data_IF_548812781123
#
_entry.id   IF_548812781123
#
_cell.length_a   1.000
_cell.length_b   1.000
_cell.length_c   1.000
_cell.angle_alpha   90.00
_cell.angle_beta   90.00
_cell.angle_gamma   90.00
#
_symmetry.space_group_name_H-M   'P 1'
#
loop_
_entity.id
_entity.type
_entity.pdbx_description
1 polymer ?
#
# COMPACT_ATOMS: atom_id res chain seq x y z
N UNK A 1 27.23 66.06 -16.10
CA UNK A 1 26.44 65.21 -15.49
C UNK A 1 25.98 65.18 -14.33
N UNK A 2 24.61 65.10 -14.51
CA UNK A 2 23.92 66.21 -13.42
C UNK A 2 23.27 65.49 -12.37
N UNK A 3 23.43 66.26 -11.33
CA UNK A 3 22.81 65.56 -9.69
C UNK A 3 21.55 65.31 -10.17
N UNK A 4 20.61 65.45 -10.96
CA UNK A 4 19.11 65.01 -11.54
C UNK A 4 19.31 63.36 -12.01
N UNK A 5 20.56 62.90 -12.26
CA UNK A 5 20.45 61.29 -12.73
C UNK A 5 21.09 60.23 -11.14
N UNK A 6 21.39 61.37 -10.24
CA UNK A 6 21.34 60.74 -8.98
C UNK A 6 20.26 60.48 -7.85
N UNK A 7 19.09 61.56 -8.28
CA UNK A 7 18.02 61.50 -7.63
C UNK A 7 16.83 61.04 -7.90
N UNK A 8 17.05 60.26 -9.28
CA UNK A 8 15.85 59.85 -9.71
C UNK A 8 16.41 58.16 -10.35
N UNK A 9 17.55 57.78 -10.32
CA UNK A 9 17.98 56.36 -10.33
C UNK A 9 17.63 55.42 -9.61
N UNK A 10 17.05 55.57 -8.65
CA UNK A 10 15.97 54.75 -7.47
C UNK A 10 14.74 54.16 -8.31
N UNK A 11 13.62 55.15 -8.95
CA UNK A 11 12.69 55.21 -9.40
C UNK A 11 12.47 54.49 -10.97
N UNK A 12 13.71 54.13 -11.66
CA UNK A 12 13.92 53.39 -12.42
C UNK A 12 14.65 51.72 -12.37
N UNK A 13 14.77 51.33 -11.32
CA UNK A 13 14.50 49.98 -11.47
C UNK A 13 14.18 49.22 -12.29
N UNK A 14 14.69 49.06 -13.35
CA UNK A 14 13.84 48.11 -14.24
C UNK A 14 13.00 46.90 -13.56
N UNK A 15 11.71 47.11 -13.68
CA UNK A 15 10.96 45.85 -13.25
C UNK A 15 11.35 44.25 -14.04
N UNK A 16 11.70 43.26 -12.88
CA UNK A 16 12.57 42.20 -13.62
C UNK A 16 11.67 41.78 -14.63
N UNK A 17 12.28 41.32 -15.70
CA UNK A 17 11.47 40.54 -16.98
C UNK A 17 10.77 39.74 -16.25
N UNK A 18 9.47 39.46 -16.28
CA UNK A 18 8.70 38.47 -15.63
C UNK A 18 8.47 37.73 -16.70
N UNK A 19 8.94 36.12 -16.39
CA UNK A 19 8.73 34.80 -17.00
C UNK A 19 7.80 33.97 -16.65
N UNK A 20 6.48 33.49 -17.55
CA UNK A 20 5.98 32.73 -17.34
C UNK A 20 6.06 31.38 -17.71
N UNK A 21 6.48 29.99 -17.56
CA UNK A 21 6.92 29.03 -18.05
C UNK A 21 5.40 27.63 -17.94
N UNK A 22 5.11 27.22 -18.77
CA UNK A 22 4.38 25.97 -17.96
C UNK A 22 5.45 24.88 -17.85
N UNK A 23 5.12 23.82 -16.88
CA UNK A 23 6.09 22.75 -16.64
C UNK A 23 6.82 21.65 -17.45
N UNK A 24 5.89 22.10 -18.81
CA UNK A 24 6.37 20.99 -20.30
C UNK A 24 7.58 21.91 -21.06
N UNK A 25 7.41 23.33 -20.55
CA UNK A 25 8.54 24.16 -21.30
C UNK A 25 9.64 24.28 -20.61
N UNK A 26 9.82 24.28 -19.28
CA UNK A 26 10.36 24.49 -18.00
C UNK A 26 12.62 23.77 -18.84
N UNK A 27 12.36 22.50 -19.07
CA UNK A 27 13.79 22.22 -19.53
C UNK A 27 14.00 22.59 -20.43
N UNK A 28 13.29 22.62 -22.05
CA UNK A 28 13.75 23.44 -22.99
C UNK A 28 14.15 25.11 -22.75
N UNK A 29 13.72 25.84 -21.60
CA UNK A 29 13.98 26.82 -21.30
C UNK A 29 15.13 27.25 -20.83
N UNK A 30 15.22 25.97 -19.62
CA UNK A 30 16.52 26.20 -19.26
C UNK A 30 18.12 25.60 -20.19
N UNK A 31 17.84 24.70 -21.16
CA UNK A 31 18.70 24.18 -22.66
C UNK A 31 18.65 25.56 -23.37
N UNK A 32 17.95 26.86 -23.67
CA UNK A 32 18.05 27.32 -23.86
C UNK A 32 18.99 28.58 -23.48
N UNK A 33 18.61 28.73 -22.21
CA UNK A 33 19.30 30.04 -21.22
C UNK A 33 20.85 29.43 -21.11
N UNK A 34 20.76 28.03 -21.11
CA UNK A 34 21.99 27.47 -20.95
C UNK A 34 23.00 27.30 -21.93
N UNK A 35 22.83 27.13 -23.36
CA UNK A 35 23.31 27.56 -24.71
C UNK A 35 23.23 28.94 -24.91
N UNK A 36 22.87 29.96 -24.42
CA UNK A 36 23.11 31.43 -24.82
C UNK A 36 24.34 31.70 -24.07
N UNK A 37 24.74 31.22 -22.98
CA UNK A 37 26.48 31.07 -22.60
C UNK A 37 27.03 30.61 -23.24
N UNK A 38 27.99 31.76 -23.91
CA UNK A 38 29.06 31.41 -24.31
C UNK A 38 30.12 30.12 -23.85
N UNK A 39 30.62 30.23 -22.46
CA UNK A 39 31.18 30.40 -20.80
C UNK A 39 32.04 28.93 -21.61
N UNK A 40 31.37 28.03 -21.25
CA UNK A 40 31.56 26.66 -21.71
C UNK A 40 32.19 26.38 -22.89
N UNK A 41 31.35 27.18 -24.16
CA UNK A 41 32.61 27.06 -25.62
C UNK A 41 33.57 27.86 -25.86
N UNK A 42 33.68 29.20 -24.91
CA UNK A 42 34.77 30.32 -25.49
C UNK A 42 35.60 30.64 -24.24
N UNK A 43 34.74 30.42 -23.10
CA UNK A 43 35.62 31.10 -21.89
C UNK A 43 36.79 30.53 -21.27
N UNK A 44 36.08 29.07 -20.85
CA UNK A 44 36.42 28.20 -20.20
C UNK A 44 37.67 27.64 -21.16
N UNK A 45 37.72 27.66 -22.22
CA UNK A 45 38.51 26.87 -22.97
C UNK A 45 40.26 27.82 -23.56
N UNK A 46 39.58 28.97 -22.92
CA UNK A 46 40.32 30.18 -23.36
C UNK A 46 41.52 29.81 -21.77
N UNK A 47 40.74 30.03 -20.58
CA UNK A 47 41.22 29.81 -19.05
C UNK A 47 42.27 28.86 -19.32
N UNK A 48 41.83 27.50 -19.52
CA UNK A 48 42.41 26.25 -19.13
C UNK A 48 43.86 26.10 -20.76
N UNK A 49 43.98 27.23 -21.72
CA UNK A 49 44.97 27.22 -22.41
C UNK A 49 45.74 28.36 -22.09
N UNK A 50 45.52 29.00 -21.08
CA UNK A 50 46.51 30.04 -20.38
C UNK A 50 46.73 29.11 -19.04
N UNK A 51 45.96 28.75 -18.40
CA UNK A 51 47.21 27.77 -17.43
C UNK A 51 47.74 27.16 -18.22
N UNK A 52 47.60 25.88 -19.44
CA UNK A 52 48.24 25.35 -19.55
C UNK A 52 50.18 26.20 -20.21
N UNK A 53 49.35 27.10 -20.58
CA UNK A 53 50.67 27.78 -20.95
C UNK A 53 51.49 27.86 -19.73
N UNK A 54 51.59 28.55 -18.75
CA UNK A 54 51.64 28.75 -17.42
C UNK A 54 52.53 27.56 -17.23
N UNK A 55 51.77 26.65 -16.72
CA UNK A 55 52.21 25.45 -16.71
C UNK A 55 53.73 24.97 -17.71
N UNK A 56 53.40 25.06 -18.77
CA UNK A 56 54.43 24.58 -20.09
C UNK A 56 56.10 25.98 -19.85
N UNK A 57 55.08 26.93 -19.01
CA UNK A 57 56.42 27.64 -18.83
C UNK A 57 57.35 27.33 -17.49
N UNK A 58 56.07 27.16 -16.21
CA UNK A 58 57.11 26.45 -15.34
C UNK A 58 57.72 24.87 -16.06
N UNK A 59 57.11 23.79 -16.69
CA UNK A 59 58.11 23.34 -17.00
C UNK A 59 59.39 23.04 -17.24
N UNK A 60 59.72 24.53 -18.43
CA UNK A 60 60.66 25.00 -18.74
C UNK A 60 61.84 25.82 -17.92
N UNK A 61 61.31 26.70 -16.78
CA UNK A 61 62.00 26.99 -15.93
C UNK A 61 62.28 25.79 -14.83
N UNK A 62 61.81 24.97 -14.07
CA UNK A 62 62.23 23.74 -14.18
C UNK A 62 63.35 23.33 -15.04
N UNK A 63 63.58 22.53 -15.73
CA UNK A 63 64.42 22.28 -16.96
C UNK A 63 65.77 22.91 -16.55
N UNK A 64 65.79 24.53 -16.93
CA UNK A 64 66.69 25.30 -16.29
C UNK A 64 67.32 25.82 -15.24
N UNK A 65 66.47 25.34 -14.14
CA UNK A 65 66.63 25.58 -12.56
C UNK A 65 67.32 24.18 -12.53
N UNK A 66 67.40 23.29 -12.89
CA UNK A 66 68.56 22.01 -12.99
C UNK A 66 69.53 21.82 -13.48
N UNK A 67 69.50 22.13 -14.80
CA UNK A 67 70.99 22.33 -15.38
C UNK A 67 71.90 23.27 -14.72
N UNK A 68 71.30 24.61 -14.48
CA UNK A 68 72.37 25.72 -13.91
C UNK A 68 73.17 25.50 -12.38
N UNK A 69 74.29 25.61 -12.43
CA UNK A 69 75.37 25.52 -11.35
C UNK A 69 75.12 26.89 -10.54
N UNK A 70 74.99 26.44 -8.99
CA UNK A 70 74.96 27.34 -8.25
C UNK A 70 76.39 27.86 -7.70
N UNK A 71 76.41 29.45 -8.24
CA UNK A 71 78.03 30.07 -7.92
C UNK A 71 77.66 30.18 -6.39
N UNK A 72 77.90 30.16 -5.48
CA UNK A 72 78.43 30.31 -3.92
C UNK A 72 79.55 29.88 -3.57
N UNK A 73 80.09 30.76 -3.04
CA UNK A 73 81.81 30.50 -2.36
C UNK A 73 81.12 29.76 -0.73
N UNK A 74 80.33 29.64 -0.41
CA UNK A 74 80.29 28.59 0.76
C UNK A 74 80.03 27.22 0.41
N UNK A 75 80.67 26.16 0.39
CA UNK A 75 80.60 24.62 0.25
C UNK A 75 79.20 24.00 0.75
N UNK A 76 79.30 24.52 2.37
CA UNK A 76 77.85 24.19 2.93
C UNK A 76 76.92 24.21 2.61
N UNK A 77 76.33 25.30 2.22
CA UNK A 77 75.08 26.24 1.99
C UNK A 77 74.98 26.03 0.06
N UNK A 78 76.71 25.15 -0.81
CA UNK A 78 76.29 25.08 -1.68
C UNK A 78 75.47 23.48 -1.84
N UNK A 79 75.73 23.00 -0.89
CA UNK A 79 75.30 21.33 -1.20
C UNK A 79 73.63 21.37 -0.68
N UNK A 80 73.59 22.14 0.37
CA UNK A 80 71.74 22.42 0.71
C UNK A 80 71.39 23.26 -0.10
N UNK A 81 71.66 23.65 -0.85
CA UNK A 81 71.19 24.78 -2.17
C UNK A 81 70.81 23.83 -3.18
N UNK A 82 71.65 23.18 -3.48
CA UNK A 82 71.40 22.38 -4.69
C UNK A 82 70.83 20.82 -4.25
N UNK A 83 70.72 20.31 -2.92
CA UNK A 83 69.25 19.62 -2.24
C UNK A 83 68.07 19.81 -2.36
N UNK A 84 67.82 21.42 -1.87
CA UNK A 84 66.67 21.89 -1.84
C UNK A 84 66.11 22.22 -3.15
N UNK A 85 67.27 22.47 -4.44
CA UNK A 85 66.73 22.33 -5.66
C UNK A 85 66.20 21.40 -6.07
N UNK A 86 66.95 20.34 -5.98
CA UNK A 86 66.17 18.79 -6.58
C UNK A 86 64.88 18.97 -6.01
N UNK A 87 64.95 18.80 -4.55
CA UNK A 87 63.75 18.46 -4.08
C UNK A 87 62.57 19.38 -4.38
N UNK A 88 62.51 21.00 -4.80
CA UNK A 88 61.95 21.51 -4.89
C UNK A 88 61.46 21.31 -6.61
N UNK A 89 62.40 21.19 -7.47
CA UNK A 89 62.09 20.72 -8.94
C UNK A 89 60.88 19.90 -9.20
N UNK A 90 61.02 18.56 -8.26
CA UNK A 90 60.12 17.21 -8.27
C UNK A 90 59.30 17.45 -7.49
N UNK A 91 59.16 18.33 -6.58
CA UNK A 91 57.52 18.46 -6.06
C UNK A 91 57.12 19.71 -6.89
N UNK A 92 57.75 20.64 -7.63
CA UNK A 92 56.77 21.20 -8.76
C UNK A 92 56.67 21.04 -9.96
N UNK A 93 57.04 20.03 -10.27
CA UNK A 93 56.93 19.00 -11.25
C UNK A 93 55.81 17.97 -11.19
N UNK A 94 55.36 17.47 -9.74
CA UNK A 94 54.00 16.73 -8.67
C UNK A 94 52.77 17.84 -9.26
N UNK A 95 52.80 18.83 -8.82
CA UNK A 95 51.55 19.95 -8.53
C UNK A 95 51.67 20.10 -10.04
N UNK A 96 52.36 20.41 -10.75
CA UNK A 96 51.96 21.23 -12.48
C UNK A 96 51.21 20.11 -13.20
N UNK A 97 51.58 18.79 -12.51
CA UNK A 97 50.79 17.34 -13.35
C UNK A 97 49.43 17.77 -13.14
N UNK A 98 49.17 17.87 -11.63
CA UNK A 98 48.00 17.51 -10.90
C UNK A 98 47.00 19.04 -11.12
N UNK A 99 47.29 20.15 -11.75
CA UNK A 99 47.03 21.37 -11.88
C UNK A 99 46.93 21.33 -13.67
N UNK A 100 46.78 20.33 -14.15
CA UNK A 100 46.22 20.09 -15.96
C UNK A 100 44.91 20.19 -15.55
N UNK A 101 44.58 21.03 -16.25
CA UNK A 101 42.65 20.96 -17.07
C UNK A 101 42.14 19.48 -17.21
N UNK A 102 40.73 19.26 -17.00
CA UNK A 102 40.40 18.00 -17.33
C UNK A 102 40.13 18.11 -18.81
N UNK A 103 40.46 16.73 -19.10
CA UNK A 103 39.68 16.60 -20.99
C UNK A 103 38.26 16.87 -20.85
N UNK A 104 37.32 16.05 -19.84
CA UNK A 104 35.81 16.33 -20.37
C UNK A 104 35.56 17.53 -19.33
N UNK A 105 35.00 18.49 -20.18
CA UNK A 105 34.28 19.73 -19.38
C UNK A 105 32.49 19.57 -19.50
N UNK A 106 32.34 19.27 -17.82
CA UNK A 106 31.11 19.68 -17.53
C UNK A 106 30.77 20.46 -16.02
N UNK A 107 30.06 21.21 -15.59
CA UNK A 107 29.79 21.80 -14.76
C UNK A 107 30.41 21.46 -13.73
N UNK A 108 30.13 19.69 -13.33
CA UNK A 108 30.19 19.10 -12.06
C UNK A 108 32.47 19.21 -12.04
N UNK A 109 32.69 18.49 -13.48
CA UNK A 109 34.20 18.50 -13.13
C UNK A 109 34.85 19.70 -13.02
N UNK A 110 34.13 20.80 -13.87
CA UNK A 110 35.19 22.35 -13.85
C UNK A 110 35.28 22.67 -11.88
N UNK A 111 33.79 22.45 -11.19
CA UNK A 111 33.94 22.82 -10.45
C UNK A 111 35.03 22.36 -9.03
N UNK A 112 34.64 20.80 -9.44
CA UNK A 112 35.56 20.04 -9.07
C UNK A 112 37.59 20.36 -8.80
N UNK A 113 37.61 21.04 -10.31
CA UNK A 113 39.00 20.85 -10.65
C UNK A 113 39.04 22.32 -9.93
N UNK A 114 38.70 23.39 -10.11
CA UNK A 114 38.82 24.50 -9.36
C UNK A 114 38.84 24.50 -7.65
N UNK A 115 38.65 23.85 -7.06
CA UNK A 115 38.28 23.90 -5.74
C UNK A 115 40.09 22.93 -5.31
N UNK A 116 40.40 21.77 -6.01
CA UNK A 116 40.98 20.59 -5.68
C UNK A 116 42.63 21.67 -6.24
N UNK A 117 42.26 22.70 -7.43
CA UNK A 117 43.96 22.91 -7.85
C UNK A 117 44.41 24.12 -7.05
N UNK A 118 43.36 24.84 -6.74
CA UNK A 118 43.42 25.67 -5.63
C UNK A 118 44.08 25.46 -4.43
N UNK A 119 43.87 24.59 -3.45
CA UNK A 119 44.42 23.77 -2.72
C UNK A 119 45.68 22.66 -2.92
N UNK A 120 45.59 22.26 -3.70
CA UNK A 120 46.96 21.74 -4.59
C UNK A 120 48.18 23.04 -4.26
N UNK A 121 47.84 23.96 -5.07
CA UNK A 121 48.99 25.44 -5.38
C UNK A 121 49.10 25.27 -3.37
N UNK A 122 47.68 25.56 -2.99
CA UNK A 122 48.09 26.25 -1.24
C UNK A 122 49.09 25.18 -0.28
N UNK A 123 48.70 24.14 -0.88
CA UNK A 123 49.75 22.81 0.03
C UNK A 123 51.29 22.80 -0.95
N UNK A 124 50.83 22.53 -1.66
CA UNK A 124 52.36 22.28 -2.26
C UNK A 124 53.58 23.33 -2.32
N UNK A 125 53.15 24.34 -1.83
CA UNK A 125 53.50 25.72 -2.14
C UNK A 125 53.92 25.72 -0.46
N UNK A 126 53.25 25.55 0.29
CA UNK A 126 53.44 25.43 1.64
C UNK A 126 54.16 24.31 2.26
N UNK A 127 54.14 22.92 1.88
CA UNK A 127 55.28 21.99 2.09
C UNK A 127 56.39 22.26 1.37
N UNK A 128 56.77 23.16 0.44
CA UNK A 128 58.21 23.40 -0.37
C UNK A 128 58.65 24.67 0.35
N UNK A 129 58.20 25.31 1.37
CA UNK A 129 58.55 26.78 2.07
C UNK A 129 60.57 26.58 2.15
N UNK A 130 61.05 25.37 2.80
CA UNK A 130 62.01 25.77 3.36
C UNK A 130 63.28 25.18 2.17
N UNK A 131 62.33 24.61 0.92
CA UNK A 131 63.59 24.62 -0.17
C UNK A 131 63.22 26.06 -0.99
N UNK A 132 61.97 26.62 -0.97
CA UNK A 132 62.33 28.19 -1.85
C UNK A 132 62.93 29.06 -0.81
N UNK A 133 63.31 29.04 0.40
CA UNK A 133 64.18 29.81 1.03
C UNK A 133 65.78 29.23 0.19
N UNK A 134 66.25 28.44 0.33
CA UNK A 134 67.52 28.15 0.04
C UNK A 134 67.67 27.93 -1.27
N UNK A 135 67.03 27.95 -1.99
CA UNK A 135 66.78 28.21 -3.49
C UNK A 135 66.90 29.63 -4.34
N UNK A 136 66.00 30.20 -3.66
CA UNK A 136 65.41 31.53 -3.51
C UNK A 136 66.88 32.87 -3.34
N UNK A 137 67.41 32.17 -2.32
CA UNK A 137 68.57 32.78 -1.84
C UNK A 137 70.06 32.56 -2.69
N UNK A 138 69.68 31.37 -3.55
CA UNK A 138 70.80 30.62 -4.99
C UNK A 138 70.63 31.43 -6.00
N UNK A 139 69.55 31.30 -6.32
CA UNK A 139 68.48 31.23 -7.56
C UNK A 139 67.32 32.12 -7.49
N UNK A 140 67.29 33.22 -7.28
CA UNK A 140 66.67 34.54 -7.17
C UNK A 140 65.54 34.95 -8.43
N UNK A 141 65.73 34.91 -9.61
CA UNK A 141 65.26 35.34 -10.98
C UNK A 141 64.15 33.55 -11.42
N UNK A 142 65.11 33.15 -11.37
CA UNK A 142 64.32 31.36 -11.40
C UNK A 142 62.71 30.87 -10.46
N UNK A 143 62.94 31.20 -9.19
CA UNK A 143 62.14 31.10 -8.18
C UNK A 143 61.17 32.25 -8.54
N UNK A 144 61.85 33.38 -8.41
CA UNK A 144 60.65 34.40 -8.41
C UNK A 144 59.74 34.12 -9.70
N UNK A 145 60.09 33.76 -11.20
CA UNK A 145 59.07 33.49 -12.21
C UNK A 145 58.60 32.38 -12.58
N UNK A 146 58.86 31.36 -11.26
CA UNK A 146 58.01 29.76 -10.88
C UNK A 146 56.72 30.35 -9.93
N UNK A 147 57.28 31.46 -9.01
CA UNK A 147 56.40 31.91 -7.98
C UNK A 147 55.37 33.02 -9.00
N UNK A 148 55.25 33.63 -9.65
CA UNK A 148 55.15 34.80 -10.77
C UNK A 148 54.23 33.59 -11.62
N UNK A 149 54.48 32.39 -12.24
CA UNK A 149 53.22 31.76 -12.80
C UNK A 149 52.75 30.79 -12.20
N UNK A 150 52.77 30.45 -11.31
CA UNK A 150 52.04 29.39 -9.67
C UNK A 150 50.92 30.72 -9.56
N UNK A 151 50.97 32.02 -8.82
CA UNK A 151 50.05 32.85 -8.39
C UNK A 151 49.11 33.21 -10.12
N UNK A 152 50.15 33.32 -10.96
CA UNK A 152 48.92 33.79 -12.11
C UNK A 152 47.73 32.19 -12.27
N UNK A 153 48.48 31.42 -12.35
CA UNK A 153 47.46 29.99 -12.38
C UNK A 153 46.26 30.15 -11.25
N UNK A 154 46.87 30.73 -10.19
CA UNK A 154 46.09 30.41 -8.70
C UNK A 154 44.44 31.92 -9.45
N UNK A 155 44.89 33.13 -9.73
CA UNK A 155 44.17 33.60 -10.09
C UNK A 155 43.00 33.43 -11.82
N UNK A 156 43.72 32.89 -12.52
CA UNK A 156 42.57 32.09 -13.35
C UNK A 156 41.93 31.12 -12.90
N UNK A 157 42.61 30.34 -11.50
CA UNK A 157 41.26 29.30 -11.15
C UNK A 157 40.23 29.65 -10.33
N UNK A 158 40.69 31.39 -9.33
CA UNK A 158 39.56 32.13 -9.22
C UNK A 158 38.72 32.41 -9.96
N UNK A 159 38.79 33.04 -11.14
CA UNK A 159 38.32 33.62 -12.08
C UNK A 159 37.14 32.69 -12.72
N UNK A 160 37.69 31.46 -12.76
CA UNK A 160 37.05 30.23 -13.00
C UNK A 160 36.14 29.83 -12.11
N UNK A 161 36.67 30.19 -10.74
CA UNK A 161 35.37 29.93 -9.99
C UNK A 161 34.18 31.09 -9.90
N UNK A 162 34.22 32.38 -9.93
CA UNK A 162 33.62 33.44 -10.36
C UNK A 162 33.06 33.10 -11.43
N UNK A 163 33.16 32.88 -12.64
CA UNK A 163 32.72 32.41 -13.83
C UNK A 163 31.47 31.59 -13.53
N UNK A 164 31.92 30.13 -12.93
CA UNK A 164 30.99 29.68 -12.64
C UNK A 164 29.97 29.59 -11.52
N UNK A 165 30.14 30.77 -10.74
CA UNK A 165 29.11 31.54 -9.61
C UNK A 165 28.55 32.44 -10.57
N UNK A 166 29.00 33.72 -11.37
CA UNK A 166 27.94 34.45 -11.85
C UNK A 166 27.24 33.77 -13.36
N UNK A 167 27.64 32.30 -13.80
CA UNK A 167 26.68 31.37 -14.67
C UNK A 167 25.89 30.17 -13.97
N UNK A 168 24.93 30.30 -12.67
CA UNK A 168 24.42 29.29 -11.91
C UNK A 168 23.62 28.47 -12.73
N UNK A 169 22.59 29.14 -14.04
CA UNK A 169 21.80 28.29 -14.30
C UNK A 169 23.04 27.01 -15.30
N UNK A 170 23.95 27.22 -16.17
CA UNK A 170 24.67 26.52 -16.45
C UNK A 170 25.42 25.15 -15.62
N UNK A 171 25.25 25.85 -14.08
CA UNK A 171 26.55 25.21 -13.56
C UNK A 171 26.00 24.27 -11.94
N UNK A 172 24.36 24.37 -12.13
CA UNK A 172 24.12 24.55 -10.67
C UNK A 172 23.42 22.84 -11.70
N UNK A 173 23.82 22.03 -9.89
CA UNK A 173 23.34 20.52 -10.13
C UNK A 173 21.95 20.66 -9.75
N UNK A 174 21.93 21.53 -8.71
CA UNK A 174 20.36 21.57 -7.68
C UNK A 174 19.31 22.18 -8.92
N UNK A 175 19.15 22.91 -9.91
CA UNK A 175 18.80 23.35 -10.91
C UNK A 175 18.31 22.05 -11.89
N UNK A 176 18.99 20.55 -12.20
CA UNK A 176 19.09 19.81 -13.20
C UNK A 176 18.42 18.65 -12.67
N UNK A 177 18.97 18.65 -11.00
CA UNK A 177 17.80 17.72 -9.96
C UNK A 177 16.26 17.63 -10.08
N UNK A 178 16.59 19.11 -9.83
CA UNK A 178 15.03 19.63 -9.63
C UNK A 178 14.25 19.80 -11.01
N UNK A 179 14.87 19.72 -12.42
CA UNK A 179 14.01 19.39 -13.19
C UNK A 179 13.77 17.76 -13.62
N UNK A 180 14.83 17.13 -13.22
CA UNK A 180 14.35 15.60 -13.38
C UNK A 180 13.31 15.32 -12.66
N UNK A 181 13.43 15.46 -11.39
CA UNK A 181 12.63 15.60 -10.04
C UNK A 181 11.05 15.93 -10.71
N UNK A 182 10.89 16.86 -11.29
CA UNK A 182 9.81 17.54 -11.64
C UNK A 182 9.57 16.91 -13.38
N UNK A 183 9.88 16.40 -14.24
CA UNK A 183 9.75 15.58 -14.69
C UNK A 183 9.08 14.35 -14.64
N UNK A 184 9.89 13.61 -13.57
CA UNK A 184 9.53 12.41 -13.07
C UNK A 184 8.31 12.41 -12.52
N UNK A 185 7.99 13.27 -12.04
CA UNK A 185 6.78 13.50 -10.79
C UNK A 185 5.73 13.82 -11.98
N UNK A 186 5.85 14.16 -13.29
CA UNK A 186 5.09 14.97 -14.06
C UNK A 186 4.65 13.24 -14.63
N UNK A 187 5.28 12.85 -14.93
CA UNK A 187 5.21 11.23 -15.64
C UNK A 187 4.45 10.69 -14.56
N UNK A 188 4.70 10.52 -13.55
CA UNK A 188 3.68 9.75 -12.44
C UNK A 188 2.35 10.39 -12.39
N UNK A 189 1.91 11.50 -12.73
CA UNK A 189 0.85 11.86 -12.63
C UNK A 189 0.07 11.74 -14.12
N UNK A 190 0.35 11.32 -15.11
CA UNK A 190 -0.30 11.41 -16.17
C UNK A 190 -0.78 9.38 -16.45
N UNK A 191 0.64 8.82 -15.66
CA UNK A 191 0.61 7.24 -16.10
C UNK A 191 -0.75 7.31 -14.68
N UNK A 192 -0.98 7.91 -13.27
CA UNK A 192 -1.78 7.79 -12.84
C UNK A 192 -3.44 7.98 -13.53
N UNK A 193 -3.25 9.27 -13.87
CA UNK A 193 -4.55 9.94 -14.75
C UNK A 193 -4.82 8.57 -15.54
N UNK A 194 -4.18 7.82 -16.83
CA UNK A 194 -4.30 6.78 -17.84
C UNK A 194 -5.17 5.97 -16.72
N UNK A 195 -4.68 5.32 -15.41
CA UNK A 195 -5.32 4.74 -14.48
C UNK A 195 -6.80 5.15 -14.28
N UNK A 196 -6.91 6.07 -13.95
CA UNK A 196 -8.00 6.64 -13.76
C UNK A 196 -9.43 6.41 -14.00
N UNK A 197 -8.88 6.64 -15.58
CA UNK A 197 -9.40 6.57 -16.70
C UNK A 197 -9.76 4.89 -17.02
N UNK A 198 -8.94 3.90 -16.93
CA UNK A 198 -9.31 2.40 -16.86
C UNK A 198 -10.14 1.95 -15.62
N UNK A 199 -10.34 2.62 -14.80
CA UNK A 199 -10.94 2.16 -13.62
C UNK A 199 -12.10 2.98 -13.65
N UNK A 200 -12.44 4.46 -14.27
CA UNK A 200 -14.04 4.61 -14.61
C UNK A 200 -14.36 3.58 -15.52
N UNK A 201 -14.20 3.24 -16.70
CA UNK A 201 -14.81 2.36 -17.64
C UNK A 201 -15.04 1.08 -16.89
N UNK A 202 -13.96 0.84 -15.92
CA UNK A 202 -14.25 -0.91 -14.84
C UNK A 202 -15.95 -0.76 -13.94
N UNK A 203 -15.64 0.70 -13.51
CA UNK A 203 -16.56 0.97 -12.83
C UNK A 203 -18.09 1.24 -13.45
N UNK A 204 -18.31 1.49 -14.55
CA UNK A 204 -19.02 1.89 -15.78
C UNK A 204 -19.82 0.45 -15.94
N UNK A 205 -18.82 -0.58 -16.40
CA UNK A 205 -19.05 -1.48 -16.72
C UNK A 205 -19.77 -2.71 -15.49
N UNK A 206 -19.26 -2.37 -14.46
CA UNK A 206 -19.48 -3.22 -13.15
C UNK A 206 -20.87 -2.51 -13.02
N UNK A 207 -21.55 -1.27 -13.44
CA UNK A 207 -22.77 -0.97 -12.60
C UNK A 207 -23.39 -1.63 -13.28
N UNK A 208 -23.45 -1.59 -14.77
CA UNK A 208 -24.04 -1.85 -16.15
C UNK A 208 -24.84 -3.61 -15.36
N UNK A 209 -23.66 -4.27 -15.46
CA UNK A 209 -23.64 -5.27 -15.32
C UNK A 209 -24.69 -5.99 -13.61
N UNK A 210 -24.06 -4.75 -13.04
CA UNK A 210 -24.90 -4.81 -11.66
C UNK A 210 -26.86 -4.30 -12.25
N UNK A 211 -27.16 -3.86 -12.82
CA UNK A 211 -28.53 -3.25 -12.64
C UNK A 211 -28.80 -4.04 -13.96
N UNK A 212 -28.45 -4.95 -14.66
CA UNK A 212 -28.79 -5.89 -15.53
C UNK A 212 -28.88 -7.23 -14.61
N UNK A 213 -28.17 -7.55 -14.04
CA UNK A 213 -28.31 -8.47 -12.63
C UNK A 213 -29.68 -8.54 -11.52
N UNK A 214 -29.60 -7.18 -11.03
CA UNK A 214 -31.03 -6.80 -10.41
C UNK A 214 -32.12 -6.88 -11.31
N UNK A 215 -32.19 -6.13 -12.22
CA UNK A 215 -33.24 -6.73 -13.29
C UNK A 215 -33.64 -8.41 -13.44
N UNK A 216 -32.78 -8.85 -14.04
CA UNK A 216 -33.18 -10.45 -13.54
C UNK A 216 -33.53 -11.06 -12.69
N UNK A 217 -33.01 -10.54 -11.37
CA UNK A 217 -33.30 -10.99 -10.46
C UNK A 217 -34.99 -10.43 -9.75
N UNK A 218 -35.06 -8.92 -10.03
CA UNK A 218 -36.36 -8.63 -9.97
C UNK A 218 -37.52 -9.40 -10.42
N UNK A 219 -37.37 -9.61 -12.14
CA UNK A 219 -38.05 -10.81 -12.81
C UNK A 219 -38.14 -11.92 -12.43
N UNK A 220 -37.43 -12.66 -12.02
CA UNK A 220 -37.01 -13.77 -12.05
C UNK A 220 -38.14 -13.87 -10.53
N UNK A 221 -37.75 -12.90 -9.40
CA UNK A 221 -38.60 -13.02 -8.50
C UNK A 221 -40.26 -12.61 -8.77
N UNK A 222 -41.00 -11.96 -9.95
CA UNK A 222 -41.67 -11.40 -9.80
C UNK A 222 -42.56 -12.26 -10.76
N UNK A 223 -42.04 -13.52 -11.11
CA UNK A 223 -42.48 -14.82 -11.93
C UNK A 223 -43.10 -15.54 -10.75
N UNK A 224 -44.72 -16.11 -11.83
CA UNK A 224 -45.58 -16.73 -10.74
C UNK A 224 -44.64 -17.96 -10.39
N UNK A 225 -43.44 -18.67 -10.99
CA UNK A 225 -42.90 -19.87 -10.41
C UNK A 225 -42.31 -19.36 -9.46
N UNK A 226 -41.82 -18.32 -9.09
CA UNK A 226 -40.96 -18.05 -7.78
C UNK A 226 -42.04 -17.90 -6.73
N UNK A 227 -43.21 -16.87 -6.84
CA UNK A 227 -44.49 -17.00 -5.76
C UNK A 227 -44.40 -18.17 -5.35
N UNK A 228 -45.47 -19.22 -6.37
CA UNK A 228 -45.84 -20.60 -6.23
C UNK A 228 -44.49 -21.35 -5.12
N UNK A 229 -43.75 -21.26 -5.35
CA UNK A 229 -42.40 -21.63 -4.60
C UNK A 229 -42.22 -20.82 -3.25
N UNK A 230 -42.25 -20.07 -2.87
CA UNK A 230 -42.46 -19.15 -1.62
C UNK A 230 -43.82 -19.50 -0.96
N UNK A 231 -44.82 -19.59 -1.35
CA UNK A 231 -46.12 -19.79 -1.17
C UNK A 231 -45.63 -21.53 -1.01
N UNK A 232 -45.43 -22.53 -0.99
CA UNK A 232 -44.78 -23.88 -1.19
C UNK A 232 -43.94 -24.25 0.08
N UNK A 233 -42.92 -23.21 0.31
CA UNK A 233 -42.33 -22.51 1.50
C UNK A 233 -42.95 -22.70 2.75
N UNK A 234 -43.78 -21.48 2.67
CA UNK A 234 -44.50 -21.63 3.51
C UNK A 234 -46.08 -22.28 4.17
N UNK A 235 -46.31 -22.42 3.19
CA UNK A 235 -47.28 -23.75 3.48
C UNK A 235 -46.35 -25.01 4.01
N UNK A 236 -45.28 -25.60 4.17
CA UNK A 236 -44.66 -26.66 4.25
C UNK A 236 -44.49 -26.13 5.72
N UNK A 237 -43.89 -24.86 6.10
CA UNK A 237 -43.47 -24.91 7.18
C UNK A 237 -44.61 -24.70 8.57
N UNK A 238 -45.52 -23.97 7.39
CA UNK A 238 -46.87 -24.05 8.72
C UNK A 238 -47.31 -25.73 8.88
N UNK A 239 -47.22 -26.62 7.70
CA UNK A 239 -47.46 -28.02 7.85
C UNK A 239 -46.74 -28.34 9.26
N UNK A 240 -45.65 -28.31 8.89
CA UNK A 240 -44.21 -28.72 10.16
C UNK A 240 -44.32 -28.34 11.77
N UNK A 241 -44.55 -27.39 11.87
CA UNK A 241 -45.16 -26.31 12.69
C UNK A 241 -46.78 -27.23 13.38
N UNK A 242 -47.60 -27.06 12.66
CA UNK A 242 -48.54 -27.98 12.97
C UNK A 242 -48.39 -29.57 13.33
N UNK A 243 -47.34 -30.40 12.43
CA UNK A 243 -46.91 -31.32 13.21
C UNK A 243 -46.78 -31.43 14.24
N UNK A 244 -45.11 -30.77 14.07
CA UNK A 244 -44.75 -30.05 15.82
C UNK A 244 -45.88 -30.28 17.13
N UNK A 245 -47.06 -29.80 16.99
CA UNK A 245 -48.11 -28.92 17.96
C UNK A 245 -48.60 -30.68 18.35
N UNK A 246 -48.96 -31.60 17.44
CA UNK A 246 -49.89 -32.59 17.29
C UNK A 246 -48.68 -33.49 17.95
N UNK A 247 -47.70 -33.80 18.01
CA UNK A 247 -46.55 -34.66 18.20
C UNK A 247 -46.21 -34.00 19.43
N UNK A 248 -45.88 -32.40 19.72
CA UNK A 248 -45.61 -32.11 21.01
C UNK A 248 -46.57 -31.98 21.92
N UNK A 249 -48.04 -32.00 21.57
CA UNK A 249 -49.28 -32.43 23.05
C UNK A 249 -48.77 -34.09 23.19
N UNK A 250 -49.14 -34.98 22.43
CA UNK A 250 -48.90 -36.85 22.51
C UNK A 250 -47.45 -36.47 23.71
N UNK A 251 -46.25 -35.92 22.78
CA UNK A 251 -44.89 -36.19 24.26
C UNK A 251 -45.40 -35.42 25.75
N UNK A 252 -46.00 -34.27 25.67
CA UNK A 252 -46.76 -33.63 26.82
C UNK A 252 -47.47 -34.77 27.93
N UNK A 253 -48.87 -35.15 27.49
CA UNK A 253 -49.07 -35.96 28.27
C UNK A 253 -48.33 -37.22 28.02
N UNK A 254 -47.77 -37.77 27.25
CA UNK A 254 -46.59 -39.22 27.64
C UNK A 254 -45.87 -38.71 28.72
N UNK A 255 -45.36 -37.42 29.05
CA UNK A 255 -44.35 -36.77 29.56
C UNK A 255 -44.70 -36.74 31.27
N UNK A 256 -46.10 -36.64 31.54
CA UNK A 256 -46.72 -36.40 32.85
C UNK A 256 -46.88 -37.89 33.55
N UNK A 257 -46.33 -38.68 32.76
CA UNK A 257 -46.01 -40.10 33.68
C UNK A 257 -44.57 -40.48 33.45
N UNK A 258 -43.84 -39.12 33.11
CA UNK A 258 -42.54 -39.69 33.39
C UNK A 258 -41.74 -39.91 34.71
N UNK A 259 -41.93 -39.76 35.95
CA UNK A 259 -41.72 -39.78 36.84
C UNK A 259 -42.33 -41.16 37.42
N UNK A 260 -43.42 -41.41 37.50
CA UNK A 260 -44.57 -42.85 37.62
C UNK A 260 -43.76 -43.67 36.70
N UNK A 261 -43.48 -43.80 35.60
CA UNK A 261 -42.69 -44.41 34.34
C UNK A 261 -41.28 -44.83 34.53
N UNK A 262 -40.48 -43.68 35.38
CA UNK A 262 -39.75 -44.04 36.25
C UNK A 262 -39.08 -45.40 37.35
N UNK A 263 -40.18 -44.86 38.32
CA UNK A 263 -40.50 -45.79 39.41
C UNK A 263 -41.25 -47.18 39.28
N UNK A 264 -42.35 -47.20 38.12
CA UNK A 264 -42.46 -48.11 37.53
C UNK A 264 -41.17 -49.14 37.07
N UNK A 265 -40.30 -48.60 36.03
CA UNK A 265 -39.18 -49.27 35.76
C UNK A 265 -38.41 -49.61 36.93
N UNK A 266 -37.84 -48.99 37.70
CA UNK A 266 -37.46 -49.08 38.61
C UNK A 266 -37.79 -50.51 39.66
N UNK A 267 -39.41 -50.99 39.90
CA UNK A 267 -40.20 -51.63 40.55
C UNK A 267 -39.77 -52.82 39.64
N UNK A 268 -39.36 -52.79 38.24
CA UNK A 268 -39.28 -53.78 37.22
C UNK A 268 -37.77 -54.53 38.13
N UNK A 269 -37.19 -53.50 37.52
CA UNK A 269 -35.20 -53.84 37.92
C UNK A 269 -35.11 -54.27 39.19
N UNK A 270 -35.66 -54.31 40.08
CA UNK A 270 -35.37 -55.31 41.23
C UNK A 270 -36.54 -56.09 41.61
N UNK A 271 -37.05 -56.34 40.86
CA UNK A 271 -38.14 -57.57 40.61
C UNK A 271 -39.57 -57.18 41.56
N UNK A 272 -39.68 -56.06 41.90
CA UNK A 272 -41.34 -56.00 42.57
C UNK A 272 -42.35 -56.21 41.81
N UNK A 273 -41.87 -56.19 40.23
CA UNK A 273 -43.12 -56.27 38.78
C UNK A 273 -42.46 -56.93 38.01
N UNK A 274 -43.06 -58.33 37.32
CA UNK A 274 -42.28 -58.81 36.27
C UNK A 274 -42.89 -57.98 34.88
N UNK A 275 -42.33 -57.87 34.43
CA UNK A 275 -43.13 -57.29 32.90
C UNK A 275 -42.73 -58.60 31.69
N UNK A 276 -43.34 -58.90 30.59
CA UNK A 276 -42.28 -59.48 29.27
C UNK A 276 -41.09 -58.50 28.84
N UNK A 277 -40.19 -59.39 27.81
CA UNK A 277 -39.41 -58.68 27.16
C UNK A 277 -40.08 -57.31 26.46
N UNK A 278 -41.25 -57.79 25.85
CA UNK A 278 -41.34 -56.62 24.76
C UNK A 278 -42.02 -55.29 25.26
N UNK A 279 -42.29 -55.56 26.82
CA UNK A 279 -43.12 -54.79 27.08
C UNK A 279 -42.40 -54.03 27.83
N UNK A 280 -41.07 -54.79 28.44
CA UNK A 280 -39.52 -53.27 29.46
C UNK A 280 -39.12 -52.94 28.20
N UNK A 281 -38.92 -53.27 26.74
CA UNK A 281 -38.59 -52.60 25.54
C UNK A 281 -39.36 -51.51 25.41
N UNK A 282 -40.57 -51.89 25.35
CA UNK A 282 -41.72 -50.37 25.38
C UNK A 282 -41.56 -49.74 26.14
N UNK A 283 -41.56 -49.88 27.55
CA UNK A 283 -41.40 -48.96 28.99
C UNK A 283 -40.03 -47.94 28.98
N UNK A 284 -39.13 -48.86 28.02
CA UNK A 284 -37.30 -48.03 28.16
C UNK A 284 -37.78 -47.17 26.86
N UNK A 285 -38.54 -47.64 25.90
CA UNK A 285 -38.50 -46.13 24.60
C UNK A 285 -39.59 -45.38 25.55
N UNK A 286 -40.93 -45.34 25.58
CA UNK A 286 -41.44 -45.05 26.72
C UNK A 286 -40.94 -43.62 26.98
N UNK A 287 -39.99 -44.15 28.00
CA UNK A 287 -39.26 -43.15 28.51
C UNK A 287 -38.25 -42.00 28.15
N UNK A 288 -37.26 -42.67 27.10
CA UNK A 288 -36.08 -42.42 26.16
C UNK A 288 -36.80 -42.13 25.07
N UNK A 289 -37.66 -42.52 24.28
CA UNK A 289 -38.03 -41.86 22.98
C UNK A 289 -39.29 -42.15 22.55
N UNK A 290 -39.98 -41.28 22.96
CA UNK A 290 -41.64 -41.42 23.21
C UNK A 290 -42.25 -40.97 21.78
N UNK A 291 -41.58 -40.15 20.96
CA UNK A 291 -41.58 -39.41 19.45
C UNK A 291 -41.54 -40.77 18.62
N UNK A 292 -40.35 -41.92 18.94
CA UNK A 292 -40.07 -42.82 17.92
C UNK A 292 -41.54 -43.92 18.24
N UNK A 293 -41.83 -44.00 19.33
CA UNK A 293 -42.55 -45.15 19.90
C UNK A 293 -44.18 -45.15 18.96
N UNK A 294 -44.79 -43.58 19.28
CA UNK A 294 -45.65 -43.20 18.66
C UNK A 294 -45.76 -43.17 17.29
N UNK A 295 -44.45 -43.39 16.26
CA UNK A 295 -44.56 -43.34 15.09
C UNK A 295 -44.19 -45.00 14.68
N UNK A 296 -44.02 -45.69 15.74
CA UNK A 296 -43.79 -47.13 15.14
C UNK A 296 -44.84 -48.14 15.68
N UNK A 297 -45.81 -47.65 16.59
CA UNK A 297 -46.68 -48.08 16.96
C UNK A 297 -47.76 -47.50 16.94
N UNK A 298 -48.62 -47.62 16.01
CA UNK A 298 -50.05 -46.91 14.93
C UNK A 298 -51.23 -46.40 16.30
N UNK A 299 -51.31 -47.79 16.94
CA UNK A 299 -52.57 -48.06 17.63
C UNK A 299 -52.08 -47.54 19.31
N UNK A 300 -50.95 -47.29 19.60
CA UNK A 300 -50.59 -47.20 20.97
C UNK A 300 -50.76 -48.44 21.70
N UNK A 301 -51.06 -49.90 21.11
CA UNK A 301 -51.03 -51.10 21.84
C UNK A 301 -50.28 -51.38 22.62
N UNK A 302 -48.70 -51.12 22.60
CA UNK A 302 -47.95 -51.30 23.55
C UNK A 302 -47.87 -50.61 24.75
N UNK A 303 -47.73 -49.10 24.14
CA UNK A 303 -48.57 -47.99 24.98
C UNK A 303 -49.49 -48.12 26.39
N UNK A 304 -50.62 -48.68 25.67
CA UNK A 304 -51.62 -49.18 26.09
C UNK A 304 -51.68 -50.24 27.12
N UNK A 305 -50.57 -51.08 26.68
CA UNK A 305 -50.42 -52.53 27.49
C UNK A 305 -49.47 -52.18 29.11
N UNK A 306 -48.31 -51.42 28.38
CA UNK A 306 -47.50 -50.60 29.85
C UNK A 306 -48.18 -49.39 30.63
N UNK A 307 -49.44 -48.82 30.30
CA UNK A 307 -50.26 -47.85 30.85
C UNK A 307 -51.10 -49.07 31.97
N UNK A 308 -51.67 -49.67 31.32
CA UNK A 308 -52.45 -51.13 32.28
C UNK A 308 -51.66 -51.66 33.22
N UNK A 309 -50.51 -52.16 32.77
CA UNK A 309 -49.49 -52.81 33.98
C UNK A 309 -49.35 -51.83 34.89
N UNK A 310 -49.36 -50.41 34.55
CA UNK A 310 -48.32 -49.69 35.41
C UNK A 310 -49.52 -48.99 36.25
N UNK A 311 -50.77 -48.90 36.26
CA UNK A 311 -52.09 -48.84 36.49
C UNK A 311 -52.21 -50.05 37.65
N UNK A 312 -51.97 -51.68 37.23
CA UNK A 312 -52.33 -52.27 37.95
C UNK A 312 -50.67 -52.38 39.29
N UNK A 313 -49.54 -52.23 39.28
CA UNK A 313 -48.85 -51.79 39.72
C UNK A 313 -49.39 -50.88 41.18
N UNK A 314 -49.75 -49.55 40.63
CA UNK A 314 -49.79 -48.74 41.32
C UNK A 314 -51.31 -48.92 42.28
N UNK A 315 -52.21 -49.61 41.85
CA UNK A 315 -53.39 -50.11 42.68
C UNK A 315 -53.05 -51.62 43.45
N UNK A 316 -52.00 -52.31 43.58
CA UNK A 316 -51.23 -53.23 44.10
C UNK A 316 -50.26 -52.96 45.16
N UNK A 317 -50.05 -51.35 45.37
CA UNK A 317 -48.52 -50.68 46.35
C UNK A 317 -47.63 -51.61 45.95
N UNK A 318 -47.48 -52.22 44.70
CA UNK A 318 -46.19 -52.21 43.78
C UNK A 318 -44.96 -51.11 43.72
N UNK A 319 -45.78 -49.81 43.25
CA UNK A 319 -44.75 -48.74 43.61
C UNK A 319 -45.46 -47.49 44.10
N UNK A 320 -44.59 -47.49 45.15
CA UNK A 320 -44.72 -46.29 46.58
C UNK A 320 -44.86 -44.91 45.79
N UNK A 321 -45.80 -44.47 46.45
CA UNK A 321 -46.73 -42.89 45.59
C UNK A 321 -47.53 -42.41 46.82
N UNK A 322 -47.57 -41.41 47.07
CA UNK A 322 -48.45 -40.82 48.20
C UNK A 322 -49.58 -40.50 47.33
N UNK A 323 -51.09 -40.51 48.18
CA UNK A 323 -52.24 -40.25 48.17
C UNK A 323 -52.84 -39.48 46.35
N UNK A 324 -51.85 -38.32 46.65
CA UNK A 324 -52.24 -37.14 46.14
C UNK A 324 -51.61 -37.58 44.33
N UNK A 325 -50.64 -37.94 44.64
CA UNK A 325 -49.78 -38.49 43.58
C UNK A 325 -50.90 -39.87 42.69
N UNK A 326 -50.90 -40.48 43.88
CA UNK A 326 -51.75 -41.98 43.41
C UNK A 326 -52.74 -41.53 42.15
N UNK A 327 -53.87 -40.65 42.89
CA UNK A 327 -54.83 -40.47 42.20
C UNK A 327 -54.82 -39.60 40.95
N UNK A 328 -54.21 -38.56 41.56
CA UNK A 328 -53.60 -37.73 39.60
C UNK A 328 -52.96 -38.68 38.74
N UNK A 329 -52.12 -39.48 38.81
CA UNK A 329 -51.19 -40.35 38.17
C UNK A 329 -52.27 -41.56 37.03
N UNK A 330 -52.89 -42.26 38.28
CA UNK A 330 -54.22 -42.89 37.89
C UNK A 330 -55.36 -42.44 36.93
N UNK A 331 -55.20 -40.93 37.37
CA UNK A 331 -56.41 -40.24 36.28
C UNK A 331 -56.12 -40.02 34.72
N UNK A 332 -54.61 -39.74 34.89
CA UNK A 332 -53.62 -39.91 33.52
C UNK A 332 -53.86 -40.81 32.85
N UNK A 333 -52.80 -41.66 33.21
CA UNK A 333 -53.35 -43.24 32.65
C UNK A 333 -54.50 -43.66 32.27
N UNK A 334 -55.39 -43.47 32.68
CA UNK A 334 -57.22 -43.60 32.67
C UNK A 334 -57.40 -42.61 31.27
N UNK A 335 -57.18 -41.71 31.25
CA UNK A 335 -57.54 -40.57 30.44
C UNK A 335 -56.54 -41.08 28.60
N UNK A 336 -54.60 -41.79 28.96
CA UNK A 336 -54.46 -41.88 28.07
C UNK A 336 -54.67 -43.68 27.56
N UNK A 337 -55.12 -44.70 28.23
CA UNK A 337 -55.87 -45.91 28.16
C UNK A 337 -57.07 -45.39 27.08
N UNK A 338 -57.61 -44.44 27.19
CA UNK A 338 -59.48 -44.13 26.50
C UNK A 338 -59.05 -43.21 25.24
N UNK A 339 -57.97 -43.06 25.07
CA UNK A 339 -57.25 -42.60 23.92
C UNK A 339 -57.38 -43.08 22.71
N UNK A 340 -57.67 -42.49 21.57
CA UNK A 340 -57.57 -42.87 20.29
C UNK A 340 -56.17 -42.31 19.71
N UNK A 341 -55.06 -43.02 19.83
CA UNK A 341 -53.61 -42.72 19.51
C UNK A 341 -53.59 -42.72 17.84
N UNK A 342 -54.79 -43.32 17.47
CA UNK A 342 -54.61 -43.81 15.78
C UNK A 342 -55.16 -42.74 15.20
N UNK A 343 -56.47 -42.31 15.47
CA UNK A 343 -57.00 -40.94 15.05
C UNK A 343 -56.60 -39.56 15.24
N UNK A 344 -56.23 -39.77 16.64
CA UNK A 344 -56.11 -38.11 17.19
C UNK A 344 -54.48 -37.78 17.04
N UNK A 345 -53.59 -38.88 16.59
CA UNK A 345 -52.09 -38.39 16.88
C UNK A 345 -51.55 -39.34 15.46
N UNK A 346 -51.72 -40.54 15.64
CA UNK A 346 -50.82 -40.97 14.18
C UNK A 346 -51.57 -40.35 13.18
N UNK A 347 -52.95 -40.63 12.43
CA UNK A 347 -53.05 -40.50 11.17
C UNK A 347 -53.12 -39.00 10.94
N UNK A 348 -53.34 -38.23 11.67
CA UNK A 348 -52.96 -36.62 11.27
C UNK A 348 -51.81 -36.56 11.12
N UNK A 349 -50.46 -36.92 12.16
CA UNK A 349 -48.97 -36.73 11.42
C UNK A 349 -48.62 -37.22 10.27
N UNK A 350 -49.50 -38.91 9.63
CA UNK A 350 -49.26 -39.45 8.41
C UNK A 350 -50.08 -38.54 7.44
N UNK A 351 -50.81 -37.83 7.38
CA UNK A 351 -51.28 -37.13 6.58
C UNK A 351 -50.30 -35.81 6.60
N UNK A 352 -50.19 -35.35 7.42
CA UNK A 352 -49.15 -33.82 7.41
C UNK A 352 -48.08 -34.28 6.54
N UNK A 353 -47.24 -35.41 6.96
CA UNK A 353 -46.13 -36.00 6.38
C UNK A 353 -46.24 -35.66 4.54
N UNK A 354 -47.37 -36.90 4.30
CA UNK A 354 -48.00 -37.18 3.07
C UNK A 354 -47.96 -35.93 2.39
N UNK A 355 -48.47 -34.43 2.90
CA UNK A 355 -48.55 -33.47 2.32
C UNK A 355 -46.95 -32.42 2.14
N UNK A 356 -46.50 -32.65 3.23
CA UNK A 356 -45.11 -32.36 3.12
C UNK A 356 -44.17 -32.71 2.29
N UNK A 357 -44.17 -34.39 1.94
CA UNK A 357 -43.31 -35.00 1.26
C UNK A 357 -43.69 -34.17 -0.39
N UNK A 358 -45.01 -34.07 -0.70
CA UNK A 358 -45.75 -33.53 -1.81
C UNK A 358 -45.24 -32.24 -2.23
N UNK A 359 -45.36 -31.31 -1.10
CA UNK A 359 -44.66 -29.87 -1.54
C UNK A 359 -42.86 -30.22 -1.59
N UNK A 360 -42.43 -31.17 -1.19
CA UNK A 360 -41.30 -31.19 -1.54
C UNK A 360 -40.53 -31.29 -2.83
N UNK A 361 -41.27 -32.34 -3.36
CA UNK A 361 -41.68 -32.90 -4.84
C UNK A 361 -41.56 -31.46 -5.97
N UNK A 362 -42.91 -31.11 -5.04
CA UNK A 362 -42.91 -30.16 -6.31
C UNK A 362 -41.83 -28.88 -5.98
N UNK A 363 -41.76 -28.13 -5.20
CA UNK A 363 -40.65 -27.65 -5.08
C UNK A 363 -39.20 -27.93 -5.51
N UNK A 364 -38.78 -29.13 -5.51
CA UNK A 364 -37.93 -29.62 -6.32
C UNK A 364 -38.02 -29.56 -7.58
N UNK A 365 -38.98 -29.73 -8.17
CA UNK A 365 -39.25 -29.47 -9.86
C UNK A 365 -39.44 -27.66 -10.08
N UNK A 366 -39.67 -27.11 -8.93
CA UNK A 366 -38.87 -25.70 -9.73
C UNK A 366 -37.61 -25.17 -9.78
N UNK A 367 -37.38 -24.79 -11.01
CA UNK A 367 -36.08 -24.92 -11.56
C UNK A 367 -35.81 -23.35 -11.15
N UNK A 368 -36.92 -22.56 -10.91
CA UNK A 368 -36.75 -20.91 -10.75
C UNK A 368 -35.68 -20.58 -9.22
N UNK A 369 -35.76 -21.49 -8.15
CA UNK A 369 -35.14 -21.32 -6.81
C UNK A 369 -33.44 -21.40 -7.20
N UNK A 370 -33.33 -22.45 -7.55
CA UNK A 370 -31.68 -22.20 -8.54
C UNK A 370 -31.52 -21.22 -8.88
N UNK A 371 -31.95 -20.77 -9.98
CA UNK A 371 -31.63 -19.51 -11.01
C UNK A 371 -32.09 -17.88 -10.05
N UNK A 372 -32.98 -18.32 -9.22
CA UNK A 372 -32.69 -17.20 -8.53
C UNK A 372 -31.99 -17.15 -7.19
N UNK A 373 -31.48 -17.81 -6.39
CA UNK A 373 -30.24 -18.31 -5.68
C UNK A 373 -28.66 -17.49 -6.70
N UNK A 374 -28.74 -18.21 -8.16
CA UNK A 374 -27.82 -17.96 -9.02
C UNK A 374 -27.31 -16.51 -9.24
N UNK A 375 -28.91 -15.52 -9.52
CA UNK A 375 -29.10 -14.19 -9.65
C UNK A 375 -28.75 -13.77 -8.53
N UNK A 376 -29.03 -14.09 -7.30
CA UNK A 376 -28.60 -13.59 -5.85
C UNK A 376 -26.79 -13.18 -5.68
N UNK A 377 -26.27 -14.57 -5.91
CA UNK A 377 -24.84 -14.64 -6.32
C UNK A 377 -24.07 -13.42 -6.90
N UNK A 378 -24.66 -13.51 -8.23
CA UNK A 378 -24.37 -12.31 -9.17
C UNK A 378 -24.18 -10.75 -9.03
N UNK A 379 -25.45 -10.65 -8.19
CA UNK A 379 -25.80 -9.12 -7.71
C UNK A 379 -24.95 -9.01 -6.66
N UNK A 380 -24.67 -10.30 -6.00
CA UNK A 380 -23.64 -9.94 -4.88
C UNK A 380 -22.00 -9.66 -5.15
N UNK A 381 -21.92 -10.51 -6.39
CA UNK A 381 -20.53 -10.06 -6.90
C UNK A 381 -19.89 -8.92 -7.17
N UNK A 382 -21.39 -8.90 -8.66
CA UNK A 382 -20.94 -7.06 -9.08
C UNK A 382 -21.12 -6.22 -8.12
N UNK A 383 -21.62 -5.94 -7.20
CA UNK A 383 -21.82 -4.90 -5.95
C UNK A 383 -19.95 -5.04 -5.44
N UNK A 384 -19.82 -6.07 -4.86
CA UNK A 384 -17.79 -6.15 -4.56
C UNK A 384 -17.45 -5.80 -5.63
N UNK A 385 -17.40 -6.23 -6.98
CA UNK A 385 -16.77 -5.63 -7.70
C UNK A 385 -16.43 -4.12 -8.35
N UNK A 386 -17.89 -3.55 -7.88
CA UNK A 386 -17.96 -2.07 -8.06
C UNK A 386 -17.67 -1.36 -6.97
N UNK A 387 -17.88 -2.36 -5.80
CA UNK A 387 -16.91 -1.44 -4.55
C UNK A 387 -15.52 -1.36 -4.45
N UNK A 388 -14.84 -2.40 -4.72
CA UNK A 388 -13.24 -2.52 -4.53
C UNK A 388 -13.07 -1.55 -6.10
N UNK A 389 -13.34 -1.46 -7.00
CA UNK A 389 -13.18 -0.60 -8.43
C UNK A 389 -13.15 0.98 -7.50
N UNK A 390 -14.17 1.11 -6.74
CA UNK A 390 -14.59 2.36 -6.39
C UNK A 390 -13.92 2.89 -5.29
N UNK A 391 -12.90 2.03 -4.52
CA UNK A 391 -12.17 2.24 -3.47
C UNK A 391 -10.65 2.22 -4.39
N UNK A 392 -10.44 1.68 -5.53
CA UNK A 392 -9.40 1.94 -5.95
C UNK A 392 -9.54 3.32 -6.51
N UNK A 393 -10.57 3.27 -7.26
CA UNK A 393 -10.82 4.83 -8.04
C UNK A 393 -10.34 5.99 -6.93
N UNK A 394 -10.95 5.96 -6.10
CA UNK A 394 -11.05 7.16 -4.51
C UNK A 394 -9.28 7.21 -4.28
N UNK A 395 -8.67 6.00 -4.12
CA UNK A 395 -7.06 6.01 -3.74
C UNK A 395 -6.45 6.37 -4.97
N UNK A 396 -6.50 6.28 -5.96
CA UNK A 396 -5.81 6.81 -7.74
C UNK A 396 -6.28 8.45 -7.30
N UNK A 397 -7.51 8.59 -7.26
CA UNK A 397 -7.77 10.16 -7.15
C UNK A 397 -6.69 10.94 -5.78
N UNK A 398 -6.56 10.38 -5.00
CA UNK A 398 -5.99 11.07 -4.06
C UNK A 398 -4.65 11.29 -3.87
N UNK A 399 -4.04 10.17 -4.46
CA UNK A 399 -2.98 10.01 -5.21
C UNK A 399 -2.36 10.85 -6.06
N UNK A 400 -3.11 11.54 -7.07
CA UNK A 400 -2.80 11.95 -8.13
C UNK A 400 -3.15 13.62 -7.55
N UNK A 401 -4.12 14.04 -6.14
CA UNK A 401 -4.24 15.01 -6.07
C UNK A 401 -2.28 15.30 -4.66
N UNK A 402 -1.87 14.50 -4.37
CA UNK A 402 -1.04 14.41 -3.33
C UNK A 402 0.69 14.49 -4.21
N UNK A 403 0.37 14.02 -6.14
CA UNK A 403 1.39 14.00 -6.73
C UNK A 403 1.51 15.57 -7.50
N UNK A 404 0.04 16.40 -7.35
CA UNK A 404 -0.01 17.29 -7.64
C UNK A 404 0.82 18.54 -6.77
N UNK A 405 0.42 18.37 -5.66
CA UNK A 405 1.24 19.32 -4.77
C UNK A 405 2.65 19.19 -4.27
N UNK A 406 2.97 18.13 -4.64
CA UNK A 406 4.44 17.51 -4.81
C UNK A 406 4.95 18.25 -5.82
N UNK A 407 4.26 18.37 -7.23
CA UNK A 407 4.83 19.14 -8.28
C UNK A 407 4.79 20.19 -8.18
N UNK A 408 3.79 21.43 -7.44
CA UNK A 408 3.09 22.53 -7.78
C UNK A 408 4.55 22.63 -6.46
N UNK A 409 5.03 22.27 -5.37
CA UNK A 409 6.06 22.55 -4.69
C UNK A 409 7.36 22.52 -4.80
N UNK A 410 7.71 21.69 -5.83
CA UNK A 410 8.73 21.52 -7.42
C UNK A 410 9.14 22.13 -8.15
N UNK A 411 8.06 22.91 -8.43
CA UNK A 411 8.02 23.78 -9.57
C UNK A 411 8.07 25.21 -9.04
N UNK A 412 7.71 25.60 -7.97
CA UNK A 412 7.77 26.90 -6.95
C UNK A 412 9.30 26.66 -6.43
N UNK A 413 10.03 25.77 -6.29
CA UNK A 413 11.10 25.25 -5.47
C UNK A 413 12.31 25.85 -6.87
N UNK A 414 12.01 25.19 -8.08
CA UNK A 414 12.67 25.72 -9.23
C UNK A 414 12.41 27.19 -9.90
N UNK A 415 11.32 27.53 -9.64
CA UNK A 415 10.90 28.89 -9.99
C UNK A 415 12.00 29.80 -9.19
N UNK A 416 11.82 29.96 -8.05
CA UNK A 416 13.28 30.60 -6.98
C UNK A 416 14.39 30.25 -7.11
N UNK A 417 15.09 28.92 -7.72
CA UNK A 417 16.58 29.00 -8.02
C UNK A 417 16.56 29.49 -9.50
N UNK A 418 15.75 29.64 -10.20
CA UNK A 418 15.78 30.33 -12.05
C UNK A 418 15.24 31.72 -11.43
N UNK A 419 14.83 32.05 -10.93
CA UNK A 419 14.43 33.48 -10.42
C UNK A 419 16.53 34.05 -9.98
N UNK A 420 16.62 33.89 -9.40
CA UNK A 420 18.10 33.69 -8.99
C UNK A 420 19.22 33.82 -9.65
N UNK A 421 19.02 32.91 -10.08
CA UNK A 421 20.11 32.46 -11.17
C UNK A 421 20.13 33.04 -12.49
N UNK A 422 18.96 33.64 -12.69
CA UNK A 422 18.60 34.49 -14.01
C UNK A 422 18.42 36.26 -13.61
N UNK A 423 18.50 36.13 -12.63
CA UNK A 423 18.22 37.95 -11.61
C UNK A 423 17.19 38.50 -12.36
N UNK A 424 15.94 37.52 -12.56
CA UNK A 424 14.74 37.66 -13.56
C UNK A 424 13.51 36.83 -12.46
N UNK A 425 12.05 37.67 -12.74
CA UNK A 425 10.88 36.91 -12.06
C UNK A 425 10.49 35.67 -12.79
N UNK A 426 10.88 34.14 -12.34
CA UNK A 426 10.58 33.72 -13.27
C UNK A 426 9.28 32.39 -12.54
N UNK A 427 8.01 32.09 -13.24
CA UNK A 427 6.78 31.67 -12.40
C UNK A 427 6.98 30.19 -13.23
N UNK A 428 7.14 28.85 -13.21
CA UNK A 428 6.53 27.69 -13.45
C UNK A 428 4.87 27.66 -12.75
N UNK A 429 4.37 27.60 -13.70
CA UNK A 429 2.66 26.89 -13.83
C UNK A 429 2.34 25.95 -14.60
#
# INVERSE_FOLDING_TARGET
MGIFEKLFGWLFKKRPKHISLSIADVGKFVEKERSKSKVLKTEVPKIFAEIRLHIDEIKLLLKELEEKDIDVENERFKKVAQSSKKNFSKRISQLIQKLEPPQAINAKSLRNYCFLALDEIEQGVFASRKNIAYATTAMPESMRSIGKNLEAISKLLENLSMLIDENKVVFSEEIENALNELQSTNEKIKSAEERLVALNEKKASAEEMLENARKRLSELSSSEEAKKAQELEMQKELLAKEKEQIMGKAISELSALKRPIKKFEKACKIGAYKLGYEQSSTLEKMALQPELLLKSDPKAKGIKEILAEMKNAIEKNAIEMNEKEKKQTLAQIDALLAKDFFNEIFWPINELDAKINRIEKELKSIEVSKKLHEAKLEVSRFERELKDASLEHKRCSEEIEDLRKELSALAKKLSMMLSEALSKEVVIS
#
